data_IF_238954131622
#
_entry.id   IF_238954131622
#
_cell.length_a   1.000
_cell.length_b   1.000
_cell.length_c   1.000
_cell.angle_alpha   90.00
_cell.angle_beta   90.00
_cell.angle_gamma   90.00
#
_symmetry.space_group_name_H-M   'P 1'
#
loop_
_entity.id
_entity.type
_entity.pdbx_description
1 polymer ?
#
# COMPACT_ATOMS: atom_id res chain seq x y z
N UNK A 1 -16.95 -0.61 36.92
CA UNK A 1 -17.19 -2.08 35.89
C UNK A 1 -17.87 -1.95 34.94
N UNK A 2 -17.44 -1.53 33.49
CA UNK A 2 -18.25 -1.89 32.67
C UNK A 2 -19.00 -2.96 31.93
N UNK A 3 -20.17 -2.95 32.37
CA UNK A 3 -21.19 -4.08 32.32
C UNK A 3 -21.22 -4.84 30.92
N UNK A 4 -20.88 -6.55 30.78
CA UNK A 4 -21.03 -6.93 29.64
C UNK A 4 -22.06 -7.48 29.00
N UNK A 5 -22.57 -5.73 28.43
CA UNK A 5 -23.98 -6.11 27.75
C UNK A 5 -23.99 -6.39 26.20
N UNK A 6 -22.68 -6.47 25.91
CA UNK A 6 -22.69 -6.46 24.26
C UNK A 6 -22.35 -7.89 23.41
N UNK A 7 -22.84 -8.97 24.31
CA UNK A 7 -23.30 -10.24 24.20
C UNK A 7 -24.40 -11.22 24.82
N UNK A 8 -25.38 -9.84 25.77
CA UNK A 8 -26.31 -10.63 26.15
C UNK A 8 -27.37 -11.26 25.20
N UNK A 9 -27.45 -10.86 23.70
CA UNK A 9 -29.02 -11.73 23.52
C UNK A 9 -27.86 -12.73 22.52
N UNK A 10 -26.76 -13.12 22.55
CA UNK A 10 -25.97 -14.48 22.49
C UNK A 10 -25.59 -15.67 23.15
N UNK A 11 -26.18 -15.51 24.13
CA UNK A 11 -26.36 -16.74 25.00
C UNK A 11 -27.62 -17.63 25.15
N UNK A 12 -28.54 -16.85 25.03
CA UNK A 12 -30.09 -18.13 25.06
C UNK A 12 -30.30 -18.20 23.43
N UNK A 13 -29.65 -18.36 22.35
CA UNK A 13 -30.69 -18.23 21.03
C UNK A 13 -29.49 -19.29 20.55
N UNK A 14 -30.01 -20.49 20.06
CA UNK A 14 -29.26 -21.09 18.94
C UNK A 14 -29.05 -20.61 18.03
N UNK A 15 -27.66 -19.64 17.43
CA UNK A 15 -27.67 -19.29 16.02
C UNK A 15 -27.47 -20.27 15.32
N UNK A 16 -27.97 -20.49 14.12
CA UNK A 16 -27.34 -21.08 12.94
C UNK A 16 -25.95 -20.77 12.62
N UNK A 17 -24.51 -21.42 12.88
CA UNK A 17 -23.46 -21.02 12.46
C UNK A 17 -22.88 -20.01 11.44
N UNK A 18 -23.54 -19.84 10.43
CA UNK A 18 -23.83 -18.58 8.90
C UNK A 18 -23.24 -16.81 9.78
N UNK A 19 -22.32 -17.33 10.72
CA UNK A 19 -21.81 -15.55 10.67
C UNK A 19 -21.64 -14.85 9.40
N UNK A 20 -22.40 -13.45 9.14
CA UNK A 20 -22.20 -12.86 8.10
C UNK A 20 -20.87 -12.64 8.10
N UNK A 21 -20.07 -12.64 7.35
CA UNK A 21 -18.57 -11.68 7.38
C UNK A 21 -18.97 -10.69 6.88
N UNK A 22 -18.40 -9.61 7.75
CA UNK A 22 -18.29 -8.07 6.63
C UNK A 22 -17.56 -7.68 6.16
N UNK A 23 -18.48 -7.30 4.79
CA UNK A 23 -17.74 -7.40 3.58
C UNK A 23 -16.34 -5.85 3.66
N UNK A 24 -15.27 -7.06 3.40
CA UNK A 24 -14.24 -6.02 3.05
C UNK A 24 -13.54 -6.05 2.09
N UNK A 25 -13.13 -4.81 1.71
CA UNK A 25 -12.13 -4.74 0.26
C UNK A 25 -11.31 -5.87 0.34
N UNK A 26 -11.28 -6.57 -0.19
CA UNK A 26 -9.85 -7.55 -0.81
C UNK A 26 -9.20 -7.21 -1.35
N UNK A 27 -7.80 -6.37 -1.27
CA UNK A 27 -6.76 -5.57 -2.48
C UNK A 27 -5.95 -7.11 -3.00
N UNK A 28 -6.17 -7.87 -2.07
CA UNK A 28 -5.16 -8.96 -2.72
C UNK A 28 -5.72 -9.56 -3.83
N UNK A 29 -7.26 -9.79 -4.35
CA UNK A 29 -7.54 -10.15 -5.50
C UNK A 29 -7.47 -9.10 -6.80
N UNK A 30 -6.95 -7.62 -6.32
CA UNK A 30 -6.48 -7.55 -7.61
C UNK A 30 -5.12 -7.92 -8.21
N UNK A 31 -4.50 -8.72 -7.45
CA UNK A 31 -3.46 -9.41 -7.64
C UNK A 31 -1.67 -8.18 -7.84
N UNK A 32 -2.50 -7.10 -8.03
CA UNK A 32 -0.96 -5.48 -8.04
C UNK A 32 0.31 -6.02 -7.26
N UNK A 33 0.24 -6.08 -5.73
CA UNK A 33 0.80 -6.30 -4.53
C UNK A 33 1.78 -7.53 -5.21
N UNK A 34 1.53 -8.72 -5.10
CA UNK A 34 2.52 -9.92 -6.04
C UNK A 34 3.73 -9.37 -7.14
N UNK A 35 2.94 -8.14 -7.83
CA UNK A 35 3.89 -7.62 -8.90
C UNK A 35 4.87 -6.69 -8.47
N UNK A 36 4.86 -6.41 -7.17
CA UNK A 36 5.87 -5.74 -6.64
C UNK A 36 7.01 -6.76 -5.79
N UNK A 37 8.36 -5.74 -6.36
CA UNK A 37 9.70 -7.02 -5.82
C UNK A 37 8.90 -6.68 -4.60
N UNK A 38 10.13 -8.35 -3.63
CA UNK A 38 10.21 -7.66 -2.73
C UNK A 38 11.50 -7.73 -2.23
N UNK A 39 11.89 -7.04 -1.15
CA UNK A 39 13.64 -7.30 -0.91
C UNK A 39 13.90 -7.56 1.13
N UNK A 40 12.85 -8.11 0.93
CA UNK A 40 13.18 -9.16 2.72
C UNK A 40 14.12 -9.59 2.87
N UNK A 41 15.09 -10.43 1.79
CA UNK A 41 16.38 -10.49 2.16
C UNK A 41 17.47 -9.61 2.23
N UNK A 42 17.10 -8.23 2.41
CA UNK A 42 18.01 -7.03 2.11
C UNK A 42 17.88 -6.20 3.79
N UNK A 43 16.95 -7.43 4.59
CA UNK A 43 16.79 -6.23 6.02
C UNK A 43 17.27 -6.58 6.94
N UNK A 44 18.07 -5.41 7.49
CA UNK A 44 18.69 -5.64 8.49
C UNK A 44 18.09 -4.54 9.64
N UNK A 45 18.37 -5.39 10.76
CA UNK A 45 17.81 -4.08 12.30
C UNK A 45 16.42 -3.57 11.69
N UNK A 46 15.07 -3.94 10.95
CA UNK A 46 14.66 -2.99 10.52
C UNK A 46 14.54 -1.43 9.68
N UNK A 47 16.08 -1.85 8.86
CA UNK A 47 16.21 -1.11 7.82
C UNK A 47 16.25 -1.63 6.57
N UNK A 48 16.07 -1.29 5.31
CA UNK A 48 16.76 -1.53 3.90
C UNK A 48 17.80 0.01 3.84
N UNK A 49 19.24 -0.64 3.14
CA UNK A 49 20.12 0.27 2.71
C UNK A 49 20.02 0.10 1.21
N UNK A 50 19.49 0.95 0.35
CA UNK A 50 19.27 0.86 -1.26
C UNK A 50 20.94 2.14 -1.56
N UNK A 51 21.83 1.57 -2.21
CA UNK A 51 23.17 1.82 -3.12
C UNK A 51 22.28 2.79 -4.21
N UNK A 52 22.42 4.76 -3.97
CA UNK A 52 22.03 4.95 -5.08
C UNK A 52 23.29 5.51 -5.63
N UNK A 53 23.47 4.74 -7.31
CA UNK A 53 24.53 4.92 -7.86
C UNK A 53 24.58 6.50 -8.44
N UNK A 54 25.33 7.37 -8.51
CA UNK A 54 25.32 8.82 -8.83
C UNK A 54 24.86 8.49 -10.63
N UNK A 55 25.20 10.26 -11.19
CA UNK A 55 24.73 10.12 -12.43
C UNK A 55 25.56 9.49 -13.63
N UNK A 56 25.27 9.30 -14.78
CA UNK A 56 26.10 9.06 -15.98
C UNK A 56 26.98 10.05 -16.13
N UNK A 57 28.72 9.35 -16.42
CA UNK A 57 29.38 10.38 -16.66
C UNK A 57 28.83 11.39 -17.75
N UNK A 58 29.90 12.23 -17.71
CA UNK A 58 29.82 13.48 -19.32
C UNK A 58 30.94 12.67 -20.29
N UNK A 59 29.86 12.61 -21.36
CA UNK A 59 30.48 12.06 -22.81
C UNK A 59 30.48 13.30 -23.79
N UNK A 60 31.89 13.08 -23.77
CA UNK A 60 32.43 14.33 -24.84
C UNK A 60 32.58 13.95 -26.32
N UNK A 61 31.74 14.41 -27.21
CA UNK A 61 32.00 14.00 -28.52
C UNK A 61 33.18 15.47 -29.41
N UNK A 62 33.90 14.80 -30.00
CA UNK A 62 34.73 15.76 -31.07
C UNK A 62 35.51 16.66 -29.96
N UNK A 63 35.71 16.21 -28.86
CA UNK A 63 36.73 17.01 -27.93
C UNK A 63 38.06 17.21 -28.55
N UNK A 64 38.65 18.71 -28.12
CA UNK A 64 39.83 18.98 -28.72
C UNK A 64 40.68 19.41 -27.75
N UNK A 65 40.04 19.20 -26.47
CA UNK A 65 40.87 19.87 -25.19
C UNK A 65 41.57 19.05 -24.36
N UNK A 66 42.79 18.89 -23.95
CA UNK A 66 43.56 18.11 -23.38
C UNK A 66 44.50 18.49 -22.22
N UNK A 67 44.70 18.30 -21.19
CA UNK A 67 44.31 16.90 -20.62
C UNK A 67 42.32 17.05 -20.04
N UNK A 68 42.05 15.61 -19.79
CA UNK A 68 40.78 15.77 -19.61
C UNK A 68 40.44 15.99 -18.14
N UNK A 69 39.50 16.52 -17.81
CA UNK A 69 39.40 16.55 -16.02
C UNK A 69 38.88 15.06 -15.97
N UNK A 70 39.20 14.48 -14.51
CA UNK A 70 38.81 13.58 -14.01
C UNK A 70 37.44 13.93 -13.12
N UNK A 71 36.29 12.80 -13.89
CA UNK A 71 34.95 12.98 -13.32
C UNK A 71 34.97 12.03 -12.04
N UNK A 72 34.18 12.65 -10.93
CA UNK A 72 34.39 11.88 -9.80
C UNK A 72 32.59 11.53 -9.57
N UNK A 73 32.14 10.00 -9.75
CA UNK A 73 30.88 9.64 -9.51
C UNK A 73 30.55 9.44 -7.84
N UNK A 74 29.36 9.88 -7.44
CA UNK A 74 29.09 10.65 -6.05
C UNK A 74 28.22 9.47 -5.96
N UNK A 75 28.36 8.24 -5.34
CA UNK A 75 27.58 7.15 -4.81
C UNK A 75 27.02 7.59 -3.12
N UNK A 76 25.48 7.59 -3.35
CA UNK A 76 24.96 7.54 -1.81
C UNK A 76 24.39 6.71 -1.53
N UNK A 77 24.40 6.47 0.15
CA UNK A 77 23.45 5.80 0.61
C UNK A 77 22.09 5.92 1.18
N UNK A 78 21.06 5.22 0.64
CA UNK A 78 19.67 5.73 1.32
C UNK A 78 18.67 4.79 1.77
N UNK A 79 18.52 4.95 3.48
CA UNK A 79 18.46 4.09 4.26
C UNK A 79 16.57 4.12 4.23
N UNK A 80 16.03 2.84 4.60
CA UNK A 80 14.63 3.18 4.43
C UNK A 80 14.29 1.78 5.55
N UNK A 81 13.57 2.89 6.71
CA UNK A 81 12.96 1.74 7.68
C UNK A 81 11.84 1.60 7.66
N UNK A 82 11.49 0.38 8.06
CA UNK A 82 10.32 -0.76 8.11
C UNK A 82 9.06 -0.14 8.56
N UNK A 83 8.18 0.01 8.51
CA UNK A 83 7.39 0.18 9.13
C UNK A 83 6.35 -1.13 9.99
N UNK A 84 6.45 -1.18 11.46
CA UNK A 84 5.53 -1.81 12.51
C UNK A 84 4.29 -1.78 12.43
N UNK A 85 3.76 -3.02 12.24
CA UNK A 85 2.40 -3.20 11.96
C UNK A 85 1.62 -3.82 13.64
N UNK A 86 0.75 -3.65 14.17
CA UNK A 86 0.56 -4.30 15.66
C UNK A 86 -0.82 -3.76 15.94
N UNK A 87 -1.97 -5.11 16.22
CA UNK A 87 -3.05 -4.40 16.37
C UNK A 87 -3.35 -4.57 18.04
N UNK A 88 -4.13 -3.70 18.93
CA UNK A 88 -4.39 -3.73 20.05
C UNK A 88 -4.63 -5.41 20.70
N UNK A 89 -4.28 -5.53 21.82
CA UNK A 89 -4.72 -7.11 22.73
C UNK A 89 -6.19 -7.01 22.77
N UNK A 90 -6.90 -7.79 22.23
CA UNK A 90 -8.41 -8.18 22.74
C UNK A 90 -8.87 -9.53 23.29
N UNK A 91 -9.02 -9.11 24.62
CA UNK A 91 -9.57 -9.80 25.85
C UNK A 91 -10.49 -10.82 25.13
N UNK A 92 -10.63 -12.30 25.69
CA UNK A 92 -11.44 -12.95 25.60
C UNK A 92 -11.61 -13.92 26.89
N UNK A 93 -13.04 -13.74 27.34
CA UNK A 93 -13.44 -14.62 28.62
C UNK A 93 -13.32 -15.94 28.60
N UNK A 94 -13.31 -16.50 29.82
CA UNK A 94 -13.69 -18.04 29.94
C UNK A 94 -15.27 -18.44 29.46
N UNK A 95 -15.92 -17.58 29.71
CA UNK A 95 -17.79 -18.02 29.78
C UNK A 95 -17.74 -17.35 28.37
N UNK A 96 -16.89 -16.39 27.36
CA UNK A 96 -17.24 -15.92 26.08
C UNK A 96 -16.71 -17.25 25.11
N UNK A 97 -15.55 -18.49 25.33
CA UNK A 97 -14.85 -19.01 24.82
C UNK A 97 -16.06 -20.57 24.86
N UNK A 98 -16.59 -20.78 26.02
CA UNK A 98 -17.33 -22.09 25.87
C UNK A 98 -19.17 -21.83 25.92
N UNK A 99 -19.44 -20.36 26.39
CA UNK A 99 -20.95 -20.63 25.73
C UNK A 99 -21.55 -19.56 24.69
N UNK A 100 -20.77 -19.26 23.56
CA UNK A 100 -20.68 -19.06 22.45
C UNK A 100 -20.81 -20.01 21.85
N UNK A 101 -22.19 -19.75 20.67
CA UNK A 101 -22.19 -20.65 19.27
C UNK A 101 -21.21 -20.91 18.44
N UNK A 102 -20.11 -20.33 18.77
CA UNK A 102 -18.73 -20.15 17.72
C UNK A 102 -17.89 -20.35 17.92
N UNK A 103 -16.56 -19.91 17.23
CA UNK A 103 -15.27 -19.83 17.83
C UNK A 103 -15.05 -18.23 17.94
N UNK A 104 -15.31 -17.76 18.93
CA UNK A 104 -14.73 -16.73 19.20
C UNK A 104 -13.15 -16.68 19.05
N UNK A 105 -12.21 -16.83 19.23
CA UNK A 105 -10.72 -17.69 19.45
C UNK A 105 -10.40 -17.54 17.97
N UNK A 106 -10.95 -18.20 17.13
CA UNK A 106 -10.81 -18.04 15.66
C UNK A 106 -10.98 -16.74 15.13
N UNK A 107 -12.06 -16.72 15.39
CA UNK A 107 -12.94 -15.39 15.01
C UNK A 107 -12.12 -14.16 14.86
N UNK A 108 -11.67 -14.07 16.35
CA UNK A 108 -10.49 -12.58 16.65
C UNK A 108 -9.29 -13.07 15.90
N UNK A 109 -8.98 -13.68 15.57
CA UNK A 109 -7.41 -13.95 15.18
C UNK A 109 -7.80 -14.11 13.76
N UNK A 110 -8.90 -13.43 12.86
CA UNK A 110 -8.98 -13.99 11.80
C UNK A 110 -9.34 -12.14 11.52
N UNK A 111 -10.13 -11.81 12.51
CA UNK A 111 -10.11 -10.11 12.17
C UNK A 111 -8.82 -9.10 12.87
N UNK A 112 -8.18 -9.59 13.00
CA UNK A 112 -6.86 -9.32 13.72
C UNK A 112 -5.80 -8.97 12.54
N UNK A 113 -5.97 -10.41 12.06
CA UNK A 113 -5.15 -10.79 10.38
C UNK A 113 -5.71 -9.70 9.32
N UNK A 114 -6.73 -9.46 9.08
CA UNK A 114 -7.64 -8.92 7.82
C UNK A 114 -7.48 -7.00 8.22
N UNK A 115 -7.83 -7.14 9.53
CA UNK A 115 -7.19 -5.88 9.72
C UNK A 115 -5.96 -4.99 9.44
N UNK A 116 -4.93 -5.73 9.89
CA UNK A 116 -3.43 -6.10 9.24
C UNK A 116 -3.22 -5.66 7.98
N UNK A 117 -3.90 -6.54 7.07
CA UNK A 117 -3.26 -6.65 5.82
C UNK A 117 -4.40 -5.72 5.15
N UNK A 118 -5.87 -5.30 5.55
CA UNK A 118 -6.60 -4.05 5.69
C UNK A 118 -5.20 -2.83 5.37
N UNK A 119 -4.75 -2.74 6.64
CA UNK A 119 -3.92 -1.06 6.69
C UNK A 119 -2.79 -1.33 5.87
N UNK A 120 -1.86 -2.65 5.92
CA UNK A 120 -0.62 -2.52 4.90
C UNK A 120 -1.36 -2.79 3.58
N UNK A 121 -1.79 -3.12 2.77
CA UNK A 121 -2.25 -2.29 1.40
C UNK A 121 -3.08 -1.06 1.22
N UNK A 122 -3.59 -0.55 1.97
CA UNK A 122 -3.62 1.33 2.11
C UNK A 122 -2.58 1.66 2.28
N UNK A 123 -1.53 1.39 2.91
CA UNK A 123 -0.33 1.95 3.66
C UNK A 123 0.65 1.89 1.64
N UNK A 124 0.42 0.33 1.31
CA UNK A 124 1.39 0.25 0.24
C UNK A 124 0.82 0.91 -1.09
N UNK A 125 -0.27 1.57 -1.22
CA UNK A 125 -0.92 1.94 -2.16
C UNK A 125 -0.53 3.37 -1.84
N UNK A 126 -0.53 4.29 -1.08
CA UNK A 126 -0.32 5.38 -0.64
C UNK A 126 1.66 5.77 -0.60
N UNK A 127 2.04 4.27 -0.51
CA UNK A 127 3.61 4.86 -0.93
C UNK A 127 3.77 4.56 -2.42
N UNK A 128 3.08 4.26 -3.20
CA UNK A 128 3.61 4.11 -4.40
C UNK A 128 2.74 5.57 -5.07
N UNK A 129 1.87 5.93 -4.44
CA UNK A 129 1.18 7.45 -5.26
C UNK A 129 2.29 8.58 -4.95
N UNK A 130 2.68 9.31 -6.22
CA UNK A 130 3.54 10.21 -6.02
C UNK A 130 3.06 11.43 -5.14
N UNK A 131 4.05 11.69 -4.20
CA UNK A 131 3.49 13.33 -3.22
C UNK A 131 3.59 14.19 -3.84
N UNK A 132 3.87 14.55 -4.90
CA UNK A 132 4.35 16.11 -5.61
C UNK A 132 3.67 16.17 -6.77
N UNK A 133 3.37 17.01 -7.16
CA UNK A 133 3.16 17.50 -9.09
C UNK A 133 3.89 17.74 -9.68
N UNK A 134 4.35 17.36 -10.38
CA UNK A 134 5.39 17.15 -10.82
C UNK A 134 5.75 16.99 -12.88
N UNK A 135 6.56 17.41 -13.55
CA UNK A 135 6.43 17.22 -14.92
C UNK A 135 6.31 15.36 -15.16
N UNK A 136 7.25 14.53 -14.28
CA UNK A 136 7.60 13.29 -14.44
C UNK A 136 6.01 12.90 -13.77
N UNK A 137 5.27 13.33 -12.71
CA UNK A 137 4.43 12.57 -11.75
C UNK A 137 3.13 13.82 -12.10
N UNK A 138 2.55 13.85 -13.12
CA UNK A 138 1.52 15.33 -13.25
C UNK A 138 0.36 14.94 -12.84
N UNK A 139 -0.17 15.70 -12.24
CA UNK A 139 -2.02 15.58 -11.35
C UNK A 139 -2.53 15.73 -12.26
N UNK A 140 -3.74 15.12 -12.65
CA UNK A 140 -4.52 15.13 -13.57
C UNK A 140 -6.12 15.66 -13.24
N UNK A 141 -6.67 16.76 -13.11
CA UNK A 141 -8.16 17.12 -12.68
C UNK A 141 -9.24 16.55 -13.39
N UNK A 142 -9.98 15.64 -12.82
CA UNK A 142 -11.42 15.09 -13.61
C UNK A 142 -12.02 16.87 -14.57
N UNK A 143 -12.33 16.79 -15.29
CA UNK A 143 -13.03 17.40 -16.02
C UNK A 143 -14.96 16.92 -16.30
N UNK A 144 -15.63 16.10 -15.65
CA UNK A 144 -17.07 15.86 -15.75
C UNK A 144 -17.73 17.07 -14.77
N UNK A 145 -18.58 17.11 -14.64
CA UNK A 145 -19.62 17.44 -14.05
C UNK A 145 -18.83 17.23 -12.34
N UNK A 146 -19.58 18.01 -11.63
CA UNK A 146 -19.75 18.04 -9.70
C UNK A 146 -21.01 17.32 -9.48
N UNK A 147 -20.57 16.02 -8.67
CA UNK A 147 -21.48 15.09 -8.15
C UNK A 147 -21.23 15.26 -6.82
N UNK A 148 -21.52 15.51 -5.60
CA UNK A 148 -21.78 15.38 -4.29
C UNK A 148 -20.41 15.65 -4.10
N UNK A 149 -20.07 17.20 -4.63
CA UNK A 149 -18.95 17.86 -4.44
C UNK A 149 -17.57 17.10 -4.66
N UNK A 150 -17.67 16.12 -6.02
CA UNK A 150 -16.51 15.56 -6.51
C UNK A 150 -16.42 15.64 -7.94
N UNK A 151 -15.99 15.89 -9.36
CA UNK A 151 -15.99 16.11 -10.06
C UNK A 151 -15.79 14.61 -10.94
N UNK A 152 -16.92 14.08 -11.69
CA UNK A 152 -17.03 12.98 -12.52
C UNK A 152 -15.74 12.97 -13.42
N UNK A 153 -15.17 11.47 -13.21
CA UNK A 153 -14.51 11.52 -14.46
C UNK A 153 -14.50 10.98 -15.72
N UNK A 154 -15.03 11.50 -16.97
CA UNK A 154 -15.14 11.50 -18.49
C UNK A 154 -13.80 10.31 -19.07
N UNK A 155 -14.44 10.28 -20.60
CA UNK A 155 -14.01 9.21 -21.00
C UNK A 155 -12.72 10.15 -21.52
N UNK A 156 -12.79 11.64 -21.51
CA UNK A 156 -11.52 12.64 -22.62
C UNK A 156 -10.49 12.46 -21.10
N UNK A 157 -10.72 12.96 -20.07
CA UNK A 157 -9.78 12.14 -18.63
C UNK A 157 -8.84 10.93 -18.96
N UNK A 158 -9.86 9.69 -19.56
CA UNK A 158 -9.02 8.79 -19.70
C UNK A 158 -8.09 8.91 -20.76
N UNK A 159 -8.48 9.41 -21.74
CA UNK A 159 -7.66 9.76 -22.85
C UNK A 159 -6.68 11.15 -22.64
N UNK A 160 -6.67 12.02 -21.88
CA UNK A 160 -5.52 12.58 -21.38
C UNK A 160 -4.36 12.05 -20.27
N UNK A 161 -5.12 10.76 -19.61
CA UNK A 161 -4.01 10.50 -18.72
C UNK A 161 -3.02 9.08 -19.68
N UNK A 162 -3.85 8.35 -20.91
CA UNK A 162 -2.98 7.99 -21.92
C UNK A 162 -1.97 9.03 -22.46
N UNK A 163 -2.21 9.96 -22.93
CA UNK A 163 -1.32 11.04 -23.53
C UNK A 163 -0.07 10.98 -22.54
N UNK A 164 -0.27 11.70 -21.18
CA UNK A 164 0.86 11.95 -20.67
C UNK A 164 1.73 10.15 -20.26
N UNK A 165 1.01 8.74 -20.25
CA UNK A 165 1.75 7.73 -20.39
C UNK A 165 2.73 8.34 -21.24
N UNK A 166 2.35 8.36 -22.36
CA UNK A 166 3.09 8.46 -23.75
C UNK A 166 4.08 9.46 -23.92
N UNK A 167 3.96 10.18 -23.41
CA UNK A 167 4.52 11.52 -23.56
C UNK A 167 5.82 11.21 -22.36
N UNK A 168 5.31 10.79 -20.98
CA UNK A 168 6.49 10.17 -20.42
C UNK A 168 6.92 8.74 -20.50
N UNK A 169 7.02 8.27 -21.80
CA UNK A 169 7.71 7.35 -22.46
C UNK A 169 7.53 5.82 -21.29
N UNK A 170 6.47 5.58 -20.58
CA UNK A 170 5.73 4.77 -19.80
C UNK A 170 5.96 3.05 -20.70
N UNK A 171 6.66 2.12 -20.52
CA UNK A 171 6.78 1.05 -21.15
C UNK A 171 5.26 0.43 -20.95
N UNK A 172 4.82 0.30 -21.85
CA UNK A 172 3.84 -0.57 -22.22
C UNK A 172 3.70 -1.90 -21.81
N UNK A 173 3.38 -1.74 -20.89
CA UNK A 173 3.64 -4.07 -20.85
C UNK A 173 2.86 -4.78 -21.98
N UNK A 174 3.71 -5.50 -21.82
CA UNK A 174 3.16 -6.91 -22.93
C UNK A 174 2.16 -7.51 -22.12
#
# INVERSE_FOLDING_TARGET
MPSGAACAGLYTEAWTGFMIKAFRTDPEGLGWYSKIRSFDQYVEKDVIHFVNIGGDPTVLVNNTSYPLEIEELEDGDKAVTLDKYQTKPTRITDDELYSLSYDKKATVIERHKEAISEKKYSRAIHAIAPNENSTATPVILTSGEASEGRKIMTRKDIVRLKKLFDKNKVPKAG
#
